data_IF_662299233994
#
_entry.id   IF_662299233994
#
_cell.length_a   1.000
_cell.length_b   1.000
_cell.length_c   1.000
_cell.angle_alpha   90.00
_cell.angle_beta   90.00
_cell.angle_gamma   90.00
#
_symmetry.space_group_name_H-M   'P 1'
#
loop_
_entity.id
_entity.type
_entity.pdbx_description
1 polymer ?
#
# COMPACT_ATOMS: atom_id res chain seq x y z
N UNK A 1 -20.36 3.80 -22.59
CA UNK A 1 -20.24 2.59 -24.15
C UNK A 1 -19.12 2.36 -24.66
N UNK A 2 -19.39 0.53 -24.01
CA UNK A 2 -18.07 -0.47 -24.23
C UNK A 2 -17.93 -0.72 -26.15
N UNK A 3 -18.88 -0.46 -26.55
CA UNK A 3 -18.96 -1.46 -28.07
C UNK A 3 -17.97 0.40 -28.83
N UNK A 4 -17.52 1.62 -28.53
CA UNK A 4 -16.47 2.88 -28.77
C UNK A 4 -15.24 2.88 -28.62
N UNK A 5 -14.66 2.12 -27.53
CA UNK A 5 -13.59 2.23 -27.22
C UNK A 5 -12.39 1.42 -28.27
N UNK A 6 -12.80 0.24 -28.67
CA UNK A 6 -12.10 -0.05 -30.05
C UNK A 6 -11.70 0.75 -30.81
N UNK A 7 -10.54 1.31 -31.17
CA UNK A 7 -10.21 2.63 -32.49
C UNK A 7 -10.55 1.97 -33.52
N UNK A 8 -10.89 2.81 -34.62
CA UNK A 8 -10.75 2.29 -36.09
C UNK A 8 -9.79 1.44 -36.69
N UNK A 9 -10.52 -0.02 -37.34
CA UNK A 9 -9.77 -0.44 -37.88
C UNK A 9 -8.91 -1.65 -36.51
N UNK A 10 -9.44 -2.12 -35.29
CA UNK A 10 -9.05 -2.58 -34.10
C UNK A 10 -10.46 -3.34 -33.87
N UNK A 11 -10.51 -4.82 -33.56
CA UNK A 11 -11.26 -5.69 -33.19
C UNK A 11 -10.86 -6.12 -31.86
N UNK A 12 -11.93 -5.50 -30.80
CA UNK A 12 -11.80 -6.12 -29.39
C UNK A 12 -11.97 -8.09 -29.44
N UNK A 13 -10.89 -8.97 -28.60
CA UNK A 13 -10.76 -10.34 -28.73
C UNK A 13 -10.56 -10.63 -26.83
N UNK A 14 -11.74 -10.75 -26.52
CA UNK A 14 -11.56 -11.70 -25.02
C UNK A 14 -10.94 -12.43 -25.32
N UNK A 15 -9.78 -12.29 -24.05
CA UNK A 15 -8.60 -13.05 -23.74
C UNK A 15 -8.97 -13.84 -22.45
N UNK A 16 -9.87 -13.55 -21.68
CA UNK A 16 -9.93 -14.28 -20.39
C UNK A 16 -10.87 -13.36 -19.97
N UNK A 17 -10.93 -14.06 -18.62
CA UNK A 17 -12.02 -13.49 -17.51
C UNK A 17 -11.64 -14.15 -16.24
N UNK A 18 -11.50 -13.16 -14.99
CA UNK A 18 -10.85 -13.79 -13.52
C UNK A 18 -12.27 -13.29 -13.02
N UNK A 19 -12.61 -14.42 -11.80
CA UNK A 19 -13.39 -14.05 -10.88
C UNK A 19 -13.28 -13.17 -9.58
N UNK A 20 -12.12 -12.89 -9.28
CA UNK A 20 -11.18 -12.17 -8.69
C UNK A 20 -10.11 -11.31 -8.73
N UNK A 21 -9.52 -10.16 -8.32
CA UNK A 21 -8.39 -9.41 -8.54
C UNK A 21 -6.94 -9.60 -8.91
N UNK A 22 -7.18 -10.95 -7.31
CA UNK A 22 -6.01 -11.72 -7.40
C UNK A 22 -5.60 -12.53 -8.67
N UNK A 23 -6.82 -12.93 -9.34
CA UNK A 23 -6.71 -13.85 -10.57
C UNK A 23 -6.38 -13.29 -11.39
N UNK A 24 -6.75 -12.14 -11.87
CA UNK A 24 -6.00 -11.08 -12.79
C UNK A 24 -4.44 -11.02 -12.87
N UNK A 25 -3.58 -11.66 -12.10
CA UNK A 25 -2.74 -11.72 -12.64
C UNK A 25 -1.93 -12.89 -13.45
N UNK A 26 -3.17 -13.62 -13.35
CA UNK A 26 -2.58 -14.98 -14.24
C UNK A 26 -2.55 -14.36 -15.85
N UNK A 27 -2.81 -13.33 -15.55
CA UNK A 27 -2.90 -12.70 -16.73
C UNK A 27 -1.30 -11.75 -17.83
N UNK A 28 -1.04 -11.62 -16.30
CA UNK A 28 0.49 -10.68 -16.63
C UNK A 28 1.35 -11.44 -17.82
N UNK A 29 1.44 -12.73 -17.97
CA UNK A 29 2.24 -13.46 -19.17
C UNK A 29 1.77 -12.81 -20.62
N UNK A 30 0.49 -12.44 -20.58
CA UNK A 30 -0.10 -12.46 -21.90
C UNK A 30 0.35 -11.09 -22.18
N UNK A 31 0.21 -10.04 -21.44
CA UNK A 31 0.13 -9.00 -21.54
C UNK A 31 2.30 -8.86 -22.01
N UNK A 32 2.47 -9.70 -21.19
CA UNK A 32 4.38 -9.41 -21.73
C UNK A 32 5.00 -9.91 -23.04
N UNK A 33 4.13 -10.77 -23.17
CA UNK A 33 4.53 -11.53 -24.15
C UNK A 33 3.86 -11.26 -25.63
N UNK A 34 3.13 -10.04 -25.56
CA UNK A 34 1.96 -9.26 -26.94
C UNK A 34 3.26 -7.63 -27.63
N UNK A 35 3.01 -7.23 -28.61
CA UNK A 35 3.98 -6.79 -29.01
C UNK A 35 3.99 -5.37 -28.51
N UNK A 36 4.98 -5.00 -27.69
CA UNK A 36 5.19 -3.11 -27.87
C UNK A 36 3.46 -2.60 -28.98
N UNK A 37 3.10 -1.49 -27.89
CA UNK A 37 1.80 -0.76 -28.61
C UNK A 37 1.16 -1.65 -28.69
N UNK A 38 0.40 -2.72 -28.49
CA UNK A 38 -0.66 -3.50 -28.14
C UNK A 38 -0.88 -2.66 -27.25
N UNK A 39 -3.15 -3.01 -27.40
CA UNK A 39 -4.13 -1.91 -26.74
C UNK A 39 -4.51 -3.07 -25.88
N UNK A 40 -4.88 -2.88 -24.33
CA UNK A 40 -5.17 -3.12 -23.61
C UNK A 40 -6.32 -2.87 -23.07
N UNK A 41 -7.77 -3.92 -22.89
CA UNK A 41 -8.77 -3.28 -22.10
C UNK A 41 -9.13 -4.34 -21.00
N UNK A 42 -9.51 -3.91 -20.22
CA UNK A 42 -9.96 -4.83 -18.62
C UNK A 42 -11.51 -3.79 -18.76
N UNK A 43 -12.53 -5.15 -18.84
CA UNK A 43 -13.63 -5.14 -18.05
C UNK A 43 -13.38 -5.29 -16.51
N UNK A 44 -13.93 -4.08 -15.54
CA UNK A 44 -14.08 -4.57 -14.39
C UNK A 44 -15.48 -4.49 -13.46
N UNK A 45 -16.36 -5.54 -13.51
CA UNK A 45 -17.55 -5.81 -12.97
C UNK A 45 -17.63 -5.58 -11.45
N UNK A 46 -18.66 -4.89 -10.98
CA UNK A 46 -18.51 -4.66 -8.98
C UNK A 46 -20.19 -4.85 -8.90
N UNK A 47 -20.02 -5.40 -7.59
CA UNK A 47 -21.53 -5.59 -7.30
C UNK A 47 -22.30 -4.17 -6.67
N UNK A 48 -21.69 -3.04 -6.76
CA UNK A 48 -21.79 -1.28 -6.60
C UNK A 48 -21.08 -0.52 -7.33
N UNK A 49 -21.27 0.55 -7.51
CA UNK A 49 -21.18 1.49 -8.49
C UNK A 49 -19.85 2.18 -7.07
N UNK A 50 -18.73 2.18 -8.06
CA UNK A 50 -17.27 2.86 -7.28
C UNK A 50 -17.63 4.25 -7.24
N UNK A 51 -17.38 4.74 -5.71
CA UNK A 51 -17.17 6.12 -5.47
C UNK A 51 -16.63 7.08 -6.35
N UNK A 52 -16.73 8.12 -7.12
CA UNK A 52 -16.07 8.67 -8.20
C UNK A 52 -14.78 9.19 -7.40
N UNK A 53 -14.56 9.15 -5.83
CA UNK A 53 -13.11 9.64 -5.21
C UNK A 53 -12.37 8.02 -5.65
N UNK A 54 -12.53 7.33 -5.40
CA UNK A 54 -12.16 5.78 -5.58
C UNK A 54 -11.23 6.00 -7.00
N UNK A 55 -12.29 6.38 -7.92
CA UNK A 55 -11.61 6.33 -9.55
C UNK A 55 -10.93 7.19 -10.17
N UNK A 56 -11.53 8.64 -9.62
CA UNK A 56 -10.19 9.73 -9.54
C UNK A 56 -8.92 9.39 -9.05
N UNK A 57 -8.67 8.64 -7.84
CA UNK A 57 -7.44 8.33 -7.02
C UNK A 57 -7.03 7.33 -7.95
N UNK A 58 -7.26 6.04 -8.22
CA UNK A 58 -7.36 4.91 -9.45
C UNK A 58 -6.73 5.33 -10.56
N UNK A 59 -7.34 6.88 -11.24
CA UNK A 59 -6.63 7.40 -12.92
C UNK A 59 -5.68 8.26 -11.94
N UNK A 60 -5.36 9.03 -11.64
CA UNK A 60 -4.15 9.50 -10.80
C UNK A 60 -3.35 8.97 -10.26
N UNK A 61 -3.31 7.36 -9.37
CA UNK A 61 -2.34 6.79 -9.41
C UNK A 61 -1.59 6.04 -10.77
N UNK A 62 -2.24 5.37 -12.04
CA UNK A 62 -1.93 4.91 -13.22
C UNK A 62 -0.99 6.19 -13.78
N UNK A 63 -1.73 7.10 -14.34
CA UNK A 63 -1.06 8.90 -14.28
C UNK A 63 0.62 8.50 -13.99
N UNK A 64 0.45 8.77 -12.55
CA UNK A 64 1.63 8.93 -11.74
C UNK A 64 2.34 7.42 -12.06
N UNK A 65 2.41 6.36 -12.51
CA UNK A 65 2.74 5.39 -12.33
C UNK A 65 3.88 5.18 -14.06
N UNK A 66 3.08 6.29 -14.77
CA UNK A 66 3.15 6.37 -16.25
C UNK A 66 2.72 5.13 -17.12
N UNK A 67 1.43 4.72 -16.75
CA UNK A 67 0.65 4.11 -17.11
C UNK A 67 0.65 4.74 -19.00
N UNK A 68 0.57 4.20 -20.11
CA UNK A 68 0.76 4.76 -21.42
C UNK A 68 -1.17 5.12 -22.07
N UNK A 69 -1.36 6.10 -22.49
CA UNK A 69 -3.00 6.18 -22.43
C UNK A 69 -3.25 5.44 -23.56
N UNK A 70 -4.21 4.85 -24.22
CA UNK A 70 -5.09 4.18 -25.34
C UNK A 70 -4.51 5.51 -26.69
N UNK A 71 -4.20 5.39 -27.28
CA UNK A 71 -4.59 6.14 -28.16
C UNK A 71 -5.81 6.85 -29.02
N UNK A 72 -5.79 8.30 -29.03
CA UNK A 72 -7.60 8.84 -29.15
C UNK A 72 -7.59 8.79 -27.92
N UNK A 73 -7.80 8.73 -26.39
CA UNK A 73 -8.11 8.53 -25.37
C UNK A 73 -7.53 9.28 -23.98
N UNK A 74 -8.43 10.13 -23.50
CA UNK A 74 -7.44 10.70 -22.28
C UNK A 74 -7.56 10.43 -20.93
N UNK A 75 -7.78 9.24 -20.60
CA UNK A 75 -8.02 8.53 -19.38
C UNK A 75 -7.66 7.34 -19.58
N UNK A 76 -7.20 7.00 -18.68
CA UNK A 76 -7.01 5.26 -17.88
C UNK A 76 -8.45 4.57 -17.66
N UNK A 77 -8.85 5.34 -16.80
CA UNK A 77 -10.13 4.91 -16.19
C UNK A 77 -11.55 5.55 -17.09
N UNK A 78 -12.79 4.46 -17.33
CA UNK A 78 -13.56 5.29 -17.94
C UNK A 78 -14.69 4.14 -16.65
N UNK A 79 -15.78 4.61 -15.79
CA UNK A 79 -16.73 4.16 -15.38
C UNK A 79 -18.27 4.30 -16.45
N UNK A 80 -18.73 2.97 -16.58
CA UNK A 80 -20.08 2.79 -16.99
C UNK A 80 -21.07 3.81 -16.46
N UNK A 81 -21.55 4.58 -16.86
CA UNK A 81 -23.27 5.23 -16.19
C UNK A 81 -24.34 4.60 -16.04
N UNK A 82 -24.49 3.70 -16.37
CA UNK A 82 -25.38 2.46 -16.21
C UNK A 82 -25.69 1.22 -15.57
N UNK A 83 -24.38 0.82 -15.74
CA UNK A 83 -24.32 -0.41 -14.70
C UNK A 83 -22.50 0.16 -13.87
N UNK A 84 -22.66 -0.75 -12.86
CA UNK A 84 -21.80 -0.96 -11.94
C UNK A 84 -20.44 -1.40 -12.53
N UNK A 85 -19.82 -0.76 -13.90
CA UNK A 85 -18.95 -1.19 -14.59
C UNK A 85 -17.74 -0.51 -14.70
N UNK A 86 -16.47 -0.65 -14.80
CA UNK A 86 -15.35 0.24 -15.07
C UNK A 86 -14.65 -0.20 -16.25
N UNK A 87 -14.21 0.29 -17.13
CA UNK A 87 -13.13 0.08 -17.98
C UNK A 87 -11.90 0.63 -17.78
N UNK A 88 -11.06 -0.29 -18.12
CA UNK A 88 -9.22 0.43 -17.75
C UNK A 88 -8.92 -0.12 -19.05
N UNK A 89 -8.10 0.75 -19.79
CA UNK A 89 -8.03 1.31 -21.15
C UNK A 89 -6.36 1.70 -21.13
N UNK A 90 -5.54 0.80 -21.68
CA UNK A 90 -3.66 1.48 -21.85
C UNK A 90 -3.12 0.40 -22.86
N UNK A 91 -1.96 1.24 -23.40
CA UNK A 91 -1.03 0.97 -24.56
C UNK A 91 0.05 0.11 -23.79
N UNK A 92 0.77 -0.72 -24.09
CA UNK A 92 1.32 -1.74 -23.94
C UNK A 92 2.68 -0.69 -24.58
N UNK A 93 3.46 0.17 -23.17
CA UNK A 93 4.93 -0.01 -23.45
C UNK A 93 5.69 -1.01 -22.39
N UNK A 94 4.84 -1.48 -21.33
CA UNK A 94 5.66 -1.98 -20.47
C UNK A 94 4.31 -3.01 -20.32
N UNK A 95 5.08 -4.22 -19.26
CA UNK A 95 3.83 -5.00 -18.47
C UNK A 95 3.18 -4.21 -17.29
N UNK A 96 1.88 -3.47 -17.83
CA UNK A 96 1.81 -2.73 -16.93
C UNK A 96 0.64 -3.61 -15.81
N UNK A 97 0.07 -4.63 -16.07
CA UNK A 97 -1.04 -5.06 -15.52
C UNK A 97 -0.09 -5.85 -13.96
N UNK A 98 0.57 -6.19 -13.86
CA UNK A 98 1.39 -6.42 -12.15
C UNK A 98 0.98 -4.92 -11.45
N UNK A 99 1.29 -3.69 -11.99
CA UNK A 99 1.06 -2.42 -11.55
C UNK A 99 -0.77 -1.59 -11.35
N UNK A 100 -1.17 -2.07 -12.33
CA UNK A 100 -2.50 -1.78 -12.58
C UNK A 100 -3.35 -2.56 -11.12
N UNK A 101 -2.91 -4.11 -11.48
CA UNK A 101 -3.63 -5.00 -10.07
C UNK A 101 -3.45 -4.63 -8.96
N UNK A 102 -2.22 -3.84 -8.55
CA UNK A 102 -1.60 -3.28 -7.41
C UNK A 102 -2.71 -2.42 -6.91
N UNK A 103 -2.63 -1.20 -7.97
CA UNK A 103 -3.30 0.12 -7.78
C UNK A 103 -4.66 -0.02 -7.72
N UNK A 104 -5.25 -1.24 -8.32
CA UNK A 104 -6.95 -1.67 -7.91
C UNK A 104 -6.77 -2.25 -6.50
N UNK A 105 -6.14 -3.21 -5.91
CA UNK A 105 -6.13 -3.64 -4.90
C UNK A 105 -5.89 -2.22 -3.67
N UNK A 106 -4.93 -1.16 -3.59
CA UNK A 106 -5.04 -0.31 -3.13
C UNK A 106 -5.90 1.16 -3.02
N UNK A 107 -6.25 1.44 -4.24
CA UNK A 107 -7.56 2.41 -4.47
C UNK A 107 -8.55 2.12 -4.40
N UNK A 108 -9.16 0.99 -5.26
CA UNK A 108 -10.76 0.62 -5.38
C UNK A 108 -11.11 -0.46 -4.19
N UNK A 109 -10.49 -1.26 -4.08
CA UNK A 109 -10.38 -2.38 -2.90
C UNK A 109 -10.82 -2.04 -1.63
N UNK A 110 -10.15 -0.63 -0.73
CA UNK A 110 -10.49 0.14 0.31
C UNK A 110 -11.95 0.60 0.72
N UNK A 111 -12.01 1.42 -0.55
CA UNK A 111 -13.62 2.07 -0.29
C UNK A 111 -14.92 0.57 -0.65
N UNK A 112 -14.50 -0.07 -1.04
CA UNK A 112 -15.15 -1.39 -1.22
C UNK A 112 -15.48 -2.29 0.18
N UNK A 113 -14.19 -2.29 0.53
CA UNK A 113 -14.06 -3.21 2.20
C UNK A 113 -14.31 -2.20 3.51
N UNK A 114 -14.33 -0.96 2.96
CA UNK A 114 -14.97 0.00 4.10
C UNK A 114 -16.00 0.20 4.70
N UNK A 115 -17.19 -0.65 4.22
CA UNK A 115 -18.96 -0.56 4.10
C UNK A 115 -19.01 -2.02 4.15
N UNK A 116 -19.11 -2.60 3.29
CA UNK A 116 -19.92 -3.68 3.38
C UNK A 116 -18.52 -5.25 4.07
N UNK A 117 -18.00 -5.05 3.49
CA UNK A 117 -16.86 -6.20 4.22
C UNK A 117 -16.48 -5.98 5.25
N UNK A 118 -16.13 -4.85 6.15
CA UNK A 118 -16.69 -4.31 7.90
C UNK A 118 -17.71 -4.70 8.32
N UNK A 119 -18.98 -4.92 7.67
CA UNK A 119 -20.20 -5.24 8.48
C UNK A 119 -20.31 -6.57 7.85
N UNK A 120 -20.03 -7.20 6.94
CA UNK A 120 -19.82 -8.90 7.02
C UNK A 120 -18.29 -9.78 7.85
N UNK A 121 -17.65 -8.92 8.15
CA UNK A 121 -16.19 -9.84 8.75
C UNK A 121 -16.72 -9.97 9.96
N UNK A 122 -16.36 -11.54 10.70
CA UNK A 122 -16.50 -11.53 12.11
C UNK A 122 -15.78 -10.81 12.60
N UNK A 123 -16.27 -10.76 14.17
CA UNK A 123 -15.94 -9.62 15.01
C UNK A 123 -13.93 -10.06 15.69
N UNK A 124 -13.66 -11.66 15.02
CA UNK A 124 -12.51 -12.33 15.68
C UNK A 124 -11.42 -11.24 14.59
N UNK A 125 -12.01 -11.37 13.57
CA UNK A 125 -11.35 -10.63 12.45
C UNK A 125 -10.80 -10.12 12.64
N UNK A 126 -12.31 -8.76 12.74
CA UNK A 126 -11.66 -7.15 13.00
C UNK A 126 -11.31 -6.96 14.33
N UNK A 127 -11.17 -7.80 15.43
CA UNK A 127 -10.34 -7.78 16.88
C UNK A 127 -8.50 -8.28 16.35
N UNK A 128 -8.76 -8.74 15.38
CA UNK A 128 -7.07 -9.35 15.18
C UNK A 128 -6.65 -8.35 14.43
N UNK A 129 -7.19 -7.44 13.24
CA UNK A 129 -6.50 -6.03 12.47
C UNK A 129 -6.16 -5.68 13.58
N UNK A 130 -7.46 -4.84 14.50
CA UNK A 130 -7.63 -3.72 15.27
C UNK A 130 -5.93 -4.30 16.34
N UNK A 131 -6.30 -5.21 16.74
CA UNK A 131 -4.54 -6.03 17.52
C UNK A 131 -3.21 -5.83 17.16
N UNK A 132 -3.29 -6.04 15.68
CA UNK A 132 -2.10 -5.75 15.08
C UNK A 132 -1.70 -4.35 15.08
N UNK A 133 -2.97 -3.56 14.69
CA UNK A 133 -2.60 -2.15 14.50
C UNK A 133 -2.46 -1.64 15.39
N UNK A 134 -3.44 -2.02 16.93
CA UNK A 134 -2.75 -1.46 18.01
C UNK A 134 -1.11 -1.57 18.52
N UNK A 135 -0.83 -2.89 18.50
CA UNK A 135 0.43 -3.22 18.73
C UNK A 135 1.36 -2.68 17.62
N UNK A 136 1.15 -2.00 16.41
CA UNK A 136 2.03 -1.07 15.72
C UNK A 136 2.02 0.11 16.34
N UNK A 137 0.97 0.62 16.66
CA UNK A 137 0.63 2.20 17.10
C UNK A 137 1.50 2.02 18.45
N UNK A 138 0.69 0.65 19.82
CA UNK A 138 2.22 0.94 20.39
C UNK A 138 3.43 0.67 20.46
N UNK A 139 4.14 0.20 19.59
CA UNK A 139 5.21 0.35 18.86
C UNK A 139 6.27 1.19 18.52
N UNK A 140 5.11 2.26 17.54
CA UNK A 140 5.40 2.93 17.57
C UNK A 140 5.34 4.52 18.44
N UNK A 141 4.64 4.24 19.40
CA UNK A 141 4.43 5.06 20.26
C UNK A 141 5.90 5.05 21.43
N UNK A 142 6.41 3.53 21.73
CA UNK A 142 7.32 3.17 22.38
C UNK A 142 8.52 3.98 22.05
N UNK A 143 8.73 3.58 20.39
CA UNK A 143 9.91 3.80 19.39
C UNK A 143 9.89 5.50 19.80
N UNK A 144 8.91 6.43 19.87
CA UNK A 144 8.60 7.83 19.77
C UNK A 144 9.36 7.91 21.29
N UNK A 145 8.42 7.16 22.59
CA UNK A 145 9.16 7.39 24.10
C UNK A 145 10.86 7.01 24.05
N UNK A 146 11.27 6.40 23.37
CA UNK A 146 12.66 5.73 23.03
C UNK A 146 13.16 7.29 22.37
N UNK A 147 13.24 7.68 21.79
CA UNK A 147 13.51 8.55 21.04
C UNK A 147 13.69 10.04 21.34
N UNK A 148 12.25 9.91 22.38
CA UNK A 148 12.55 11.62 22.76
C UNK A 148 12.81 11.49 24.87
N UNK A 149 13.62 10.39 25.18
CA UNK A 149 13.91 10.01 26.36
C UNK A 149 15.61 10.14 26.15
N UNK A 150 16.42 11.18 26.07
CA UNK A 150 17.82 11.07 26.53
C UNK A 150 17.90 10.54 27.86
N UNK A 151 18.82 9.41 27.69
CA UNK A 151 19.83 8.92 29.08
C UNK A 151 19.31 8.83 30.56
N UNK A 152 18.30 8.67 30.83
CA UNK A 152 18.55 8.67 32.16
C UNK A 152 20.29 7.65 32.93
N UNK A 153 20.78 7.92 32.57
CA UNK A 153 22.41 7.44 33.30
C UNK A 153 21.87 8.50 34.76
N UNK A 154 21.96 7.67 35.20
CA UNK A 154 22.62 7.97 36.73
C UNK A 154 23.41 8.61 37.32
N UNK A 155 23.98 10.14 37.03
CA UNK A 155 25.01 10.56 37.12
C UNK A 155 25.83 10.15 38.53
N UNK A 156 26.97 8.91 38.48
CA UNK A 156 27.72 7.92 39.34
C UNK A 156 28.63 9.47 39.75
N UNK A 157 27.47 9.95 41.24
CA UNK A 157 28.02 10.72 41.93
C UNK A 157 29.90 10.37 42.33
N UNK A 158 30.42 10.83 42.11
CA UNK A 158 32.24 10.96 42.15
C UNK A 158 32.12 11.74 43.56
N UNK A 159 31.99 9.88 44.48
CA UNK A 159 32.56 11.02 45.84
C UNK A 159 33.79 10.59 46.06
N UNK A 160 33.70 11.82 46.58
CA UNK A 160 35.33 12.99 46.47
C UNK A 160 35.78 11.86 47.83
N UNK A 161 36.67 11.14 47.42
CA UNK A 161 37.97 10.57 48.17
C UNK A 161 37.97 11.49 49.47
N UNK A 162 37.73 11.52 50.50
CA UNK A 162 38.08 12.05 51.93
C UNK A 162 39.20 11.23 52.15
N UNK A 163 40.44 12.29 52.45
CA UNK A 163 41.66 11.92 52.51
C UNK A 163 41.36 11.71 54.21
N UNK A 164 41.16 10.43 54.62
CA UNK A 164 41.37 9.76 55.84
C UNK A 164 42.62 10.07 56.18
N UNK A 165 43.24 11.04 56.95
CA UNK A 165 44.78 10.82 57.77
C UNK A 165 44.58 9.86 58.77
N UNK A 166 45.19 8.69 59.09
CA UNK A 166 45.46 7.75 59.83
C UNK A 166 45.35 8.22 60.86
N UNK A 167 45.25 7.95 62.25
CA UNK A 167 46.23 8.34 63.56
C UNK A 167 46.61 7.44 64.56
N UNK A 168 48.06 7.94 63.87
CA UNK A 168 48.79 7.17 65.38
C UNK A 168 49.41 5.92 65.94
N UNK A 169 50.69 5.42 65.58
CA UNK A 169 51.70 4.75 66.82
C UNK A 169 52.51 4.13 66.15
N UNK A 170 53.93 4.84 66.71
CA UNK A 170 54.54 4.47 68.23
C UNK A 170 55.63 3.16 67.25
N UNK A 171 56.97 3.24 66.91
CA UNK A 171 58.05 3.30 68.31
C UNK A 171 59.25 2.99 67.00
N UNK A 172 60.65 3.77 67.35
CA UNK A 172 61.41 3.32 68.62
C UNK A 172 62.84 2.77 68.10
N UNK A 173 64.00 3.46 68.21
CA UNK A 173 65.33 2.85 68.61
C UNK A 173 66.30 4.32 68.33
N UNK A 174 66.65 4.56 69.62
CA UNK A 174 68.15 4.13 70.29
C UNK A 174 69.37 4.68 70.06
N UNK A 175 70.01 5.12 70.64
CA UNK A 175 71.57 5.64 70.67
C UNK A 175 71.90 3.81 70.99
#
# INVERSE_FOLDING_TARGET
>A
MPYTMAPEGYRALLIGSAASIEDLGTFAPLEESSAEGALFLIRLDFAEYPSSEALDQLEQACFEAGVELWPGFSHVVYADLSQPVVYLAWQKGFAWLPIIIGLLVTTVLPPLLGSLVWWLMPEDLKNLISGIVNLGIMLVVMLLVTKLMPSFTPEKEKVRKVKQSEPEKLEGAAA
#
